data_IF_540798277712
#
_entry.id   IF_540798277712
#
_cell.length_a   1.000
_cell.length_b   1.000
_cell.length_c   1.000
_cell.angle_alpha   90.00
_cell.angle_beta   90.00
_cell.angle_gamma   90.00
#
_symmetry.space_group_name_H-M   'P 1'
#
loop_
_entity.id
_entity.type
_entity.pdbx_description
1 polymer ?
#
# COMPACT_ATOMS: atom_id res chain seq x y z
N UNK A 1 17.76 16.38 -12.52
CA UNK A 1 19.00 16.27 -12.43
C UNK A 1 19.46 17.71 -12.93
N UNK A 2 20.50 18.26 -12.07
CA UNK A 2 21.40 19.59 -12.02
C UNK A 2 22.69 19.12 -11.83
N UNK A 3 23.18 19.38 -13.16
CA UNK A 3 25.29 18.80 -12.96
C UNK A 3 24.89 17.57 -12.31
N UNK A 4 25.96 17.30 -11.07
CA UNK A 4 26.06 16.17 -10.51
C UNK A 4 24.73 15.62 -9.64
N UNK A 5 24.41 16.50 -9.25
CA UNK A 5 23.11 16.89 -8.22
C UNK A 5 21.56 16.24 -8.57
N UNK A 6 20.68 14.93 -8.26
CA UNK A 6 19.30 14.85 -8.64
C UNK A 6 18.47 14.77 -7.45
N UNK A 7 17.64 15.99 -7.39
CA UNK A 7 16.42 15.95 -6.59
C UNK A 7 15.21 15.27 -7.29
N UNK A 8 14.24 15.15 -6.36
CA UNK A 8 12.85 14.21 -6.55
C UNK A 8 12.31 15.40 -6.05
N UNK A 9 10.94 15.48 -7.10
CA UNK A 9 10.11 16.59 -6.96
C UNK A 9 9.07 16.18 -7.11
N UNK A 10 7.74 16.22 -5.40
CA UNK A 10 6.86 15.77 -5.65
C UNK A 10 5.44 16.30 -6.20
N UNK A 11 5.35 16.22 -7.13
CA UNK A 11 4.70 17.13 -8.08
C UNK A 11 3.21 16.88 -7.77
N UNK A 12 2.70 16.44 -6.98
CA UNK A 12 1.14 15.85 -6.42
C UNK A 12 0.80 16.43 -5.04
N UNK A 13 1.92 16.82 -4.43
CA UNK A 13 1.86 17.59 -3.17
C UNK A 13 2.07 19.02 -3.62
N UNK A 14 2.72 19.13 -4.54
CA UNK A 14 2.53 20.91 -5.26
C UNK A 14 0.82 20.99 -5.60
N UNK A 15 0.30 20.29 -6.36
CA UNK A 15 -1.07 20.78 -6.94
C UNK A 15 -2.34 20.33 -6.01
N UNK A 16 -2.15 19.21 -5.52
CA UNK A 16 -2.76 18.72 -4.49
C UNK A 16 -3.16 19.09 -2.88
N UNK A 17 -1.88 19.84 -1.96
CA UNK A 17 -1.61 20.26 -1.02
C UNK A 17 -1.32 21.63 -1.06
N UNK A 18 -1.29 22.29 -1.93
CA UNK A 18 -0.61 23.63 -2.19
C UNK A 18 0.91 23.79 -1.89
N UNK A 19 2.03 22.60 -1.45
CA UNK A 19 3.19 23.00 -0.90
C UNK A 19 4.02 23.68 -1.86
N UNK A 20 4.06 24.58 -2.00
CA UNK A 20 5.22 25.89 -2.80
C UNK A 20 6.36 25.57 -2.63
N UNK A 21 6.64 24.86 -2.06
CA UNK A 21 8.23 24.48 -1.32
C UNK A 21 8.97 23.68 -2.61
N UNK A 22 7.46 22.59 -3.13
CA UNK A 22 8.48 21.84 -4.11
C UNK A 22 8.43 22.37 -5.45
N UNK A 23 7.86 23.33 -5.71
CA UNK A 23 8.33 24.16 -6.99
C UNK A 23 9.79 25.07 -7.33
N UNK A 24 10.29 24.58 -7.80
CA UNK A 24 11.78 24.87 -8.46
C UNK A 24 11.35 25.30 -9.88
N UNK A 25 12.34 26.65 -9.81
CA UNK A 25 13.10 27.58 -11.02
C UNK A 25 13.76 26.55 -11.74
N UNK A 26 13.12 25.91 -13.66
CA UNK A 26 14.23 25.24 -14.25
C UNK A 26 15.19 26.52 -14.41
N UNK A 27 16.34 26.02 -15.21
CA UNK A 27 17.39 26.15 -15.29
C UNK A 27 18.10 25.27 -16.71
N UNK A 28 18.93 26.45 -17.84
CA UNK A 28 19.43 25.44 -18.91
C UNK A 28 20.79 24.80 -18.36
N UNK A 29 20.15 22.95 -19.22
CA UNK A 29 21.18 22.35 -19.12
C UNK A 29 20.49 21.69 -17.47
N UNK A 30 19.17 21.83 -17.39
CA UNK A 30 18.68 20.94 -16.22
C UNK A 30 18.01 19.89 -17.16
N UNK A 31 18.17 18.68 -16.62
CA UNK A 31 17.75 17.40 -17.16
C UNK A 31 16.31 16.56 -16.24
N UNK A 32 14.92 17.01 -16.67
CA UNK A 32 14.02 16.54 -15.93
C UNK A 32 14.09 14.72 -16.69
N UNK A 33 13.60 13.92 -15.40
CA UNK A 33 13.20 12.59 -15.45
C UNK A 33 11.38 12.21 -15.25
N UNK A 34 11.02 12.09 -15.92
CA UNK A 34 9.55 11.46 -15.45
C UNK A 34 9.19 10.22 -15.21
N UNK A 35 9.40 9.72 -14.10
CA UNK A 35 8.88 7.82 -14.44
C UNK A 35 7.34 7.67 -14.75
N UNK A 36 7.34 6.57 -15.19
CA UNK A 36 6.19 6.03 -16.21
C UNK A 36 5.61 5.59 -14.87
N UNK A 37 4.49 5.59 -15.05
CA UNK A 37 3.35 5.13 -13.91
C UNK A 37 3.02 3.42 -14.55
N UNK A 38 2.54 3.64 -15.78
CA UNK A 38 2.17 2.15 -16.58
C UNK A 38 2.85 0.63 -15.81
N UNK A 39 3.91 1.17 -15.08
CA UNK A 39 4.58 -0.21 -14.15
C UNK A 39 4.49 -0.44 -12.78
N UNK A 40 3.84 0.39 -12.44
CA UNK A 40 3.09 0.70 -11.02
C UNK A 40 1.82 -0.33 -10.69
N UNK A 41 2.30 -1.57 -10.29
CA UNK A 41 1.14 -2.48 -9.90
C UNK A 41 0.91 -3.13 -8.68
N UNK A 42 -0.37 -3.56 -8.24
CA UNK A 42 -0.28 -4.66 -7.29
C UNK A 42 -0.86 -5.68 -7.87
N UNK A 43 -0.60 -6.85 -7.04
CA UNK A 43 -1.45 -7.75 -6.82
C UNK A 43 -2.43 -8.26 -6.42
N UNK A 44 -3.62 -8.59 -6.64
CA UNK A 44 -5.01 -8.97 -5.82
C UNK A 44 -5.18 -10.53 -6.19
N UNK A 45 -4.47 -11.58 -5.19
CA UNK A 45 -5.04 -13.20 -4.99
C UNK A 45 -5.54 -13.79 -3.78
N UNK A 46 -6.03 -15.04 -4.37
CA UNK A 46 -6.76 -15.78 -2.85
C UNK A 46 -8.39 -15.76 -3.47
N UNK A 47 -8.80 -15.75 -2.42
CA UNK A 47 -10.29 -15.90 -2.44
C UNK A 47 -11.01 -14.37 -3.04
N UNK A 48 -11.07 -13.91 -4.19
CA UNK A 48 -11.33 -12.67 -4.87
C UNK A 48 -12.04 -13.38 -6.16
N UNK A 49 -13.32 -12.63 -6.64
CA UNK A 49 -13.57 -13.16 -7.60
C UNK A 49 -12.67 -13.02 -8.86
N UNK A 50 -12.12 -11.65 -9.10
CA UNK A 50 -10.91 -11.61 -10.18
C UNK A 50 -9.69 -11.50 -9.56
N UNK A 51 -8.75 -12.41 -9.38
CA UNK A 51 -7.26 -12.34 -9.15
C UNK A 51 -6.81 -11.93 -10.15
N UNK A 52 -5.45 -11.34 -10.14
CA UNK A 52 -4.61 -10.79 -10.82
C UNK A 52 -3.82 -9.20 -10.66
N UNK A 53 -3.61 -8.48 -11.70
CA UNK A 53 -2.27 -7.39 -11.42
C UNK A 53 -3.46 -5.99 -11.96
N UNK A 54 -3.54 -5.11 -10.84
CA UNK A 54 -4.05 -4.15 -10.88
C UNK A 54 -2.85 -2.95 -11.28
N UNK A 55 -2.92 -2.16 -11.86
CA UNK A 55 -2.44 -0.76 -12.01
C UNK A 55 -2.58 0.32 -11.00
N UNK A 56 -1.66 0.84 -10.30
CA UNK A 56 -2.00 1.86 -9.88
C UNK A 56 -2.08 3.25 -10.89
N UNK A 57 -3.47 4.11 -10.74
CA UNK A 57 -3.59 4.97 -11.35
C UNK A 57 -2.76 5.99 -11.00
N UNK A 58 -2.49 7.21 -11.45
CA UNK A 58 -1.97 8.47 -11.01
C UNK A 58 -2.55 9.06 -9.77
N UNK A 59 -3.49 8.97 -9.81
CA UNK A 59 -4.05 9.46 -7.96
C UNK A 59 -3.93 8.24 -6.80
N UNK A 60 -3.16 7.20 -7.34
CA UNK A 60 -2.84 6.01 -6.40
C UNK A 60 -3.92 4.80 -6.38
N UNK A 61 -4.04 4.17 -5.50
CA UNK A 61 -4.66 2.92 -5.42
C UNK A 61 -5.08 2.60 -3.74
N UNK A 62 -6.14 2.84 -3.53
CA UNK A 62 -6.49 1.61 -2.00
C UNK A 62 -6.50 0.87 -2.08
N UNK A 63 -6.72 -0.14 -0.54
CA UNK A 63 -6.65 -1.10 -0.30
C UNK A 63 -8.56 -1.94 -1.11
N UNK A 64 -9.16 -0.49 -0.82
CA UNK A 64 -10.88 -0.70 -0.91
C UNK A 64 -11.14 -0.94 -2.27
N UNK A 65 -10.56 0.26 -2.80
CA UNK A 65 -10.83 -0.06 -4.86
C UNK A 65 -9.69 -1.21 -5.16
N UNK A 66 -8.89 -1.15 -4.74
CA UNK A 66 -7.87 -2.79 -5.18
C UNK A 66 -9.10 -3.89 -5.07
N UNK A 67 -9.50 -4.37 -3.88
CA UNK A 67 -10.78 -5.35 -3.60
C UNK A 67 -12.10 -4.93 -4.70
N UNK A 68 -12.76 -3.81 -4.78
CA UNK A 68 -13.74 -3.53 -5.47
C UNK A 68 -13.27 -3.94 -6.87
N UNK A 69 -11.93 -3.48 -7.83
CA UNK A 69 -11.54 -3.19 -8.91
C UNK A 69 -11.31 -5.76 -9.16
N UNK A 70 -10.95 -6.16 -7.81
CA UNK A 70 -11.03 -7.89 -8.18
C UNK A 70 -12.32 -8.37 -8.03
N UNK A 71 -13.76 -7.54 -8.33
CA UNK A 71 -15.17 -7.67 -8.11
C UNK A 71 -15.13 -8.00 -6.76
N UNK A 72 -14.58 -7.51 -5.71
CA UNK A 72 -15.11 -7.85 -4.49
C UNK A 72 -14.32 -9.47 -4.07
N UNK A 73 -15.02 -10.11 -2.72
CA UNK A 73 -14.35 -10.68 -1.81
C UNK A 73 -15.41 -12.17 -2.39
N UNK A 74 -14.84 -13.30 -2.50
CA UNK A 74 -15.78 -14.03 -3.01
C UNK A 74 -16.54 -14.81 -1.44
N UNK A 75 -18.14 -14.31 -1.64
CA UNK A 75 -18.50 -14.69 -0.30
C UNK A 75 -18.67 -15.82 0.51
N UNK A 76 -18.65 -17.12 -0.79
CA UNK A 76 -19.14 -18.45 -0.27
C UNK A 76 -17.83 -19.25 0.27
N UNK A 77 -16.61 -18.38 0.09
CA UNK A 77 -15.15 -19.12 0.56
C UNK A 77 -14.02 -18.17 1.24
N UNK A 78 -14.32 -16.75 1.31
CA UNK A 78 -13.19 -15.64 1.82
C UNK A 78 -13.61 -15.75 3.20
N UNK A 79 -12.56 -15.68 4.26
CA UNK A 79 -12.88 -15.44 5.22
C UNK A 79 -12.26 -13.53 5.46
N UNK A 80 -13.50 -12.83 5.78
CA UNK A 80 -13.27 -11.42 5.96
C UNK A 80 -12.05 -11.09 6.72
N UNK A 81 -11.31 -11.63 7.91
CA UNK A 81 -10.84 -11.43 9.00
C UNK A 81 -8.98 -12.16 7.85
N UNK A 82 -9.40 -12.37 6.94
CA UNK A 82 -8.12 -13.06 6.49
C UNK A 82 -7.45 -12.52 5.38
N UNK A 83 -7.72 -10.61 5.40
CA UNK A 83 -7.34 -10.04 4.03
C UNK A 83 -5.95 -9.25 4.49
N UNK A 84 -4.87 -9.60 3.66
CA UNK A 84 -3.22 -9.68 3.93
C UNK A 84 -2.93 -8.70 2.69
N UNK A 85 -1.97 -7.94 3.38
CA UNK A 85 -1.05 -7.18 2.52
C UNK A 85 0.14 -7.44 2.65
N UNK A 86 0.92 -7.49 1.75
CA UNK A 86 2.26 -7.62 2.34
C UNK A 86 3.40 -7.17 0.95
N UNK A 87 4.36 -6.22 1.83
CA UNK A 87 4.81 -5.03 1.34
C UNK A 87 6.53 -5.36 1.25
N UNK A 88 7.00 -5.09 0.53
CA UNK A 88 8.66 -4.99 0.91
C UNK A 88 9.08 -4.07 1.40
N UNK A 89 9.57 -4.05 2.32
CA UNK A 89 10.29 -2.56 2.74
C UNK A 89 11.57 -2.37 3.49
N UNK A 90 12.29 -1.41 3.33
CA UNK A 90 13.96 -1.58 3.92
C UNK A 90 13.67 -1.55 5.71
N UNK A 91 14.52 -2.12 5.92
CA UNK A 91 14.47 -2.71 7.73
C UNK A 91 15.56 -1.52 8.20
N UNK A 92 15.63 -1.24 9.40
CA UNK A 92 16.31 -0.28 9.95
C UNK A 92 17.96 -0.82 9.77
N UNK A 93 18.20 -1.49 9.46
CA UNK A 93 19.30 -2.58 9.10
C UNK A 93 19.46 -2.60 7.85
N UNK A 94 19.21 -2.14 7.02
CA UNK A 94 19.69 -1.56 5.38
C UNK A 94 19.37 -2.96 4.41
N UNK A 95 18.60 -3.88 4.91
CA UNK A 95 18.53 -4.87 4.34
C UNK A 95 16.98 -4.64 3.97
N UNK A 96 16.33 -5.70 2.88
CA UNK A 96 14.66 -5.68 2.15
C UNK A 96 14.18 -6.83 3.20
N UNK A 97 13.50 -6.40 4.01
CA UNK A 97 12.24 -7.39 4.53
C UNK A 97 10.52 -7.16 4.08
N UNK A 98 9.88 -8.05 4.25
CA UNK A 98 8.45 -8.53 4.21
C UNK A 98 7.66 -7.71 5.14
N UNK A 99 7.20 -6.62 5.17
CA UNK A 99 5.65 -6.27 6.35
C UNK A 99 4.59 -6.90 5.68
N UNK A 100 4.19 -7.16 6.83
CA UNK A 100 2.95 -8.10 6.62
C UNK A 100 1.56 -6.92 7.65
N UNK A 101 0.33 -6.86 6.78
CA UNK A 101 -0.33 -5.90 7.09
C UNK A 101 -1.26 -6.81 7.15
N UNK A 102 -2.50 -6.78 7.97
CA UNK A 102 -3.74 -7.66 8.17
C UNK A 102 -4.81 -6.56 8.41
N UNK A 103 -6.03 -6.78 7.64
CA UNK A 103 -7.42 -6.37 7.93
C UNK A 103 -8.03 -7.22 8.54
N UNK A 104 -8.51 -6.94 9.83
CA UNK A 104 -9.85 -7.63 9.93
C UNK A 104 -11.47 -6.87 9.41
N UNK A 105 -11.68 -7.42 8.36
CA UNK A 105 -12.87 -6.66 7.42
C UNK A 105 -13.89 -7.61 8.54
N UNK A 106 -14.25 -6.98 9.16
CA UNK A 106 -16.26 -8.04 10.03
C UNK A 106 -17.18 -6.60 10.09
N UNK A 107 -16.28 -5.45 10.33
CA UNK A 107 -17.30 -4.64 10.66
C UNK A 107 -16.88 -3.83 9.54
N UNK A 108 -18.27 -2.49 9.30
CA UNK A 108 -18.14 -1.90 8.61
C UNK A 108 -16.73 -0.35 8.70
N UNK A 109 -16.40 -0.42 9.77
CA UNK A 109 -15.26 0.56 9.92
C UNK A 109 -14.06 -0.11 9.50
N UNK A 110 -13.75 -1.43 8.86
CA UNK A 110 -12.50 -1.83 8.36
C UNK A 110 -12.50 -1.33 6.79
N UNK A 111 -13.68 -1.29 6.28
CA UNK A 111 -13.47 -0.38 4.46
C UNK A 111 -13.24 0.67 5.17
N UNK A 112 -13.46 1.49 5.92
CA UNK A 112 -12.96 3.12 5.83
C UNK A 112 -11.33 2.67 6.14
N UNK A 113 -11.15 1.78 7.19
CA UNK A 113 -9.32 1.47 6.94
C UNK A 113 -9.25 1.16 5.74
N UNK A 114 -9.56 0.15 5.13
CA UNK A 114 -9.02 -0.38 3.72
C UNK A 114 -9.45 1.09 2.92
N UNK A 115 -9.92 2.26 2.70
CA UNK A 115 -10.02 3.17 1.86
C UNK A 115 -8.85 4.21 2.35
N UNK A 116 -8.54 3.96 3.56
CA UNK A 116 -7.48 4.96 3.78
C UNK A 116 -6.04 4.36 3.46
N UNK A 117 -6.34 3.38 3.73
CA UNK A 117 -4.97 2.32 3.26
C UNK A 117 -4.44 2.55 1.81
N UNK A 118 -3.28 3.42 1.65
CA UNK A 118 -2.47 3.43 0.64
C UNK A 118 -1.17 2.22 -0.02
N UNK A 119 -2.09 1.53 -1.41
CA UNK A 119 -1.35 0.48 -1.96
C UNK A 119 -0.08 1.11 -2.34
N UNK A 120 1.20 0.31 -2.23
CA UNK A 120 2.35 0.97 -2.64
C UNK A 120 2.65 -0.57 -4.42
N UNK A 121 3.63 0.23 -4.89
CA UNK A 121 4.22 -0.84 -6.33
C UNK A 121 4.63 -2.10 -5.26
N UNK A 122 4.17 -3.22 -6.33
CA UNK A 122 4.48 -4.88 -6.32
C UNK A 122 3.51 -5.39 -4.59
N UNK A 123 2.94 -4.22 -3.99
CA UNK A 123 2.24 -5.16 -2.91
C UNK A 123 1.55 -6.55 -3.30
N UNK A 124 1.18 -7.20 -2.31
CA UNK A 124 0.59 -8.48 -2.77
C UNK A 124 -0.74 -8.46 -2.03
N UNK A 125 -1.54 -8.27 -2.56
CA UNK A 125 -2.79 -8.62 -1.41
C UNK A 125 -3.63 -9.86 -1.26
N UNK A 126 -3.80 -10.25 -0.55
CA UNK A 126 -4.27 -11.64 -0.37
C UNK A 126 -4.82 -11.94 0.65
N UNK A 127 -6.49 -12.46 -0.46
CA UNK A 127 -7.57 -13.12 0.77
C UNK A 127 -7.72 -14.87 0.88
N UNK A 128 -7.48 -15.16 2.14
CA UNK A 128 -6.99 -16.71 2.47
C UNK A 128 -9.03 -16.56 2.96
N UNK A 129 -9.40 -18.29 2.70
CA UNK A 129 -10.16 -19.26 2.94
C UNK A 129 -10.12 -19.68 4.53
N UNK A 130 -8.82 -19.71 5.03
CA UNK A 130 -8.58 -20.35 6.22
C UNK A 130 -8.73 -19.65 7.04
N UNK A 131 -8.98 -20.13 8.19
CA UNK A 131 -8.76 -19.48 9.84
C UNK A 131 -7.57 -18.78 9.92
N UNK A 132 -7.75 -17.52 10.75
CA UNK A 132 -6.65 -16.65 10.60
C UNK A 132 -5.50 -17.38 11.74
N UNK A 133 -6.26 -18.02 12.35
CA UNK A 133 -5.08 -19.16 13.34
C UNK A 133 -4.29 -19.92 12.94
N UNK A 134 -4.60 -20.18 11.56
CA UNK A 134 -3.84 -21.49 10.70
C UNK A 134 -2.78 -20.13 9.90
N UNK A 135 -3.54 -19.19 9.30
CA UNK A 135 -2.81 -18.58 8.72
C UNK A 135 -1.28 -17.62 9.32
N UNK A 136 -2.06 -17.16 10.49
CA UNK A 136 -0.70 -16.82 11.00
C UNK A 136 -0.12 -17.76 11.90
N UNK A 137 0.15 -19.05 12.26
CA UNK A 137 1.21 -19.87 12.18
C UNK A 137 2.16 -19.87 10.98
N UNK A 138 1.81 -19.80 9.79
CA UNK A 138 2.46 -19.63 8.91
C UNK A 138 3.04 -18.45 8.64
N UNK A 139 2.65 -17.74 8.51
CA UNK A 139 3.07 -16.23 8.62
C UNK A 139 4.26 -15.82 9.55
N UNK A 140 4.11 -16.36 10.89
CA UNK A 140 4.93 -16.35 12.28
C UNK A 140 6.17 -17.20 11.79
N UNK A 141 6.32 -17.76 11.10
CA UNK A 141 7.11 -19.24 11.00
C UNK A 141 8.13 -18.28 9.64
N UNK A 142 7.37 -17.34 8.79
CA UNK A 142 8.03 -16.69 7.46
C UNK A 142 8.47 -15.63 7.70
N UNK A 143 8.18 -14.75 8.43
CA UNK A 143 8.09 -13.12 7.95
C UNK A 143 8.34 -12.82 9.66
N UNK A 144 9.27 -11.98 9.88
CA UNK A 144 9.41 -11.80 11.63
C UNK A 144 8.97 -10.39 11.70
N UNK A 145 7.86 -9.62 10.80
CA UNK A 145 6.72 -8.62 11.38
C UNK A 145 6.14 -8.57 10.81
N UNK A 146 4.89 -8.76 11.57
CA UNK A 146 3.23 -8.39 11.06
C UNK A 146 2.89 -7.29 11.86
N UNK A 147 2.10 -6.04 11.43
CA UNK A 147 1.78 -5.19 11.98
C UNK A 147 0.37 -5.08 11.32
N UNK A 148 -0.76 -4.45 12.49
CA UNK A 148 -1.78 -4.52 12.40
C UNK A 148 -2.53 -2.96 11.68
N UNK A 149 -3.24 -2.81 10.72
CA UNK A 149 -3.70 -1.76 10.15
C UNK A 149 -4.65 -1.23 11.29
N UNK A 150 -5.31 -1.61 12.17
CA UNK A 150 -5.67 -0.97 13.26
C UNK A 150 -4.14 -0.06 14.36
N UNK A 151 -3.55 -0.97 14.03
CA UNK A 151 -2.05 -0.22 15.17
C UNK A 151 -1.78 0.80 14.35
N UNK A 152 -1.85 1.14 13.38
CA UNK A 152 -1.43 2.22 12.52
C UNK A 152 -2.21 3.21 12.79
N UNK A 153 -3.76 3.10 12.33
CA UNK A 153 -4.40 4.24 13.04
C UNK A 153 -4.38 5.24 14.18
N UNK A 154 -4.09 4.27 15.26
CA UNK A 154 -3.83 4.57 16.42
C UNK A 154 -2.57 5.05 17.26
N UNK A 155 -1.47 4.83 16.24
CA UNK A 155 -0.21 5.73 16.08
C UNK A 155 -0.42 7.09 15.35
N UNK A 156 -1.44 7.25 14.16
CA UNK A 156 -1.39 8.75 13.59
C UNK A 156 -2.20 9.45 14.68
N UNK A 157 -3.19 8.86 15.14
CA UNK A 157 -3.89 9.54 16.29
C UNK A 157 -3.47 10.49 17.06
N UNK A 158 -2.16 9.15 17.76
CA UNK A 158 -1.30 9.93 18.61
C UNK A 158 -0.33 10.55 18.50
N UNK A 159 0.12 11.49 17.32
CA UNK A 159 1.16 11.75 16.48
C UNK A 159 0.41 13.24 16.37
N UNK A 160 -0.70 13.98 16.84
CA UNK A 160 -1.05 15.05 16.64
C UNK A 160 -1.79 16.10 17.84
N UNK A 161 -0.98 15.56 18.86
CA UNK A 161 -0.97 16.44 20.08
C UNK A 161 0.73 17.21 20.41
N UNK A 162 0.70 18.08 19.61
CA UNK A 162 1.48 18.91 20.04
C UNK A 162 1.21 20.29 18.71
#
# INVERSE_FOLDING_TARGET
>A
TRGNTSETLDLRSFYEAGQISCNRLLQDGDVIHVNRLDKHRVYVLGEVRQAGAIEINRYGLNLAEALGEAGGLNEDSANANGIFVLRKELTEEGSFGTVVYQLHAKDATALVLASEFELQKNDVVYVTTASIARWNRIITKLLPITRSLDDISQAESRGNIF
#
